data_IF_551504992508
#
_entry.id   IF_551504992508
#
_cell.length_a   1.000
_cell.length_b   1.000
_cell.length_c   1.000
_cell.angle_alpha   90.00
_cell.angle_beta   90.00
_cell.angle_gamma   90.00
#
_symmetry.space_group_name_H-M   'P 1'
#
loop_
_entity.id
_entity.type
_entity.pdbx_description
1 polymer ?
#
# COMPACT_ATOMS: atom_id res chain seq x y z
N UNK A 1 3.30 -7.78 4.64
CA UNK A 1 2.64 -7.10 3.43
C UNK A 1 1.90 -5.50 4.44
N UNK A 2 1.43 -5.83 6.01
CA UNK A 2 0.68 -4.92 7.04
C UNK A 2 1.71 -3.42 6.69
N UNK A 3 3.29 -4.03 8.03
CA UNK A 3 4.06 -2.39 7.89
C UNK A 3 4.36 -2.29 6.40
N UNK A 4 4.40 -2.80 5.42
CA UNK A 4 5.28 -2.08 4.01
C UNK A 4 3.40 -1.28 3.50
N UNK A 5 2.56 -1.24 3.67
CA UNK A 5 1.36 -0.50 3.34
C UNK A 5 1.27 0.64 4.27
N UNK A 6 1.46 0.23 5.64
CA UNK A 6 1.17 1.77 6.63
C UNK A 6 2.40 2.34 6.40
N UNK A 7 4.01 1.98 6.21
CA UNK A 7 5.04 2.69 5.90
C UNK A 7 4.87 3.65 4.40
N UNK A 8 4.56 3.18 3.60
CA UNK A 8 3.85 3.44 2.34
C UNK A 8 2.70 5.02 2.38
N UNK A 9 1.98 4.24 3.55
CA UNK A 9 0.81 5.62 3.33
C UNK A 9 1.34 6.91 4.28
N UNK A 10 2.40 6.65 5.39
CA UNK A 10 3.00 7.77 5.65
C UNK A 10 3.64 8.25 5.19
N UNK A 11 4.35 8.00 3.87
CA UNK A 11 5.06 8.93 2.66
C UNK A 11 4.36 10.43 2.51
N UNK A 12 3.13 9.91 2.53
CA UNK A 12 2.10 10.99 1.80
C UNK A 12 1.94 12.17 2.87
N UNK A 13 2.10 12.05 4.07
CA UNK A 13 1.72 12.77 5.04
C UNK A 13 3.23 13.78 5.56
N UNK A 14 4.08 12.83 5.98
CA UNK A 14 5.74 13.19 5.65
C UNK A 14 6.12 13.74 4.55
N UNK A 15 6.36 13.54 3.46
CA UNK A 15 6.58 14.42 2.33
C UNK A 15 5.76 15.47 1.51
N UNK A 16 4.55 15.58 1.81
CA UNK A 16 3.46 16.04 1.20
C UNK A 16 3.91 17.03 0.19
N UNK A 17 4.62 18.21 0.59
CA UNK A 17 5.04 18.96 -0.56
C UNK A 17 6.04 18.57 -1.55
N UNK A 18 6.88 17.89 -0.88
CA UNK A 18 7.84 17.10 -2.21
C UNK A 18 6.94 16.26 -3.19
N UNK A 19 6.08 15.36 -2.79
CA UNK A 19 5.32 14.46 -3.22
C UNK A 19 4.44 15.11 -4.43
N UNK A 20 3.66 16.47 -3.89
CA UNK A 20 3.03 17.17 -5.14
C UNK A 20 3.29 17.92 -6.27
N UNK A 21 4.72 18.04 -5.59
CA UNK A 21 5.84 18.94 -7.15
C UNK A 21 6.23 17.44 -7.72
N UNK A 22 6.25 16.68 -6.93
CA UNK A 22 7.13 15.31 -7.95
C UNK A 22 5.62 14.99 -9.04
N UNK A 23 4.41 14.85 -8.64
CA UNK A 23 3.37 14.33 -9.51
C UNK A 23 3.31 15.26 -10.43
N UNK A 24 3.31 16.46 -10.34
CA UNK A 24 3.42 17.73 -10.68
C UNK A 24 4.27 17.71 -12.28
N UNK A 25 5.36 17.96 -11.96
CA UNK A 25 6.80 17.71 -12.55
C UNK A 25 7.23 17.09 -13.13
N UNK A 26 7.45 15.66 -12.06
CA UNK A 26 9.00 14.36 -12.89
C UNK A 26 8.42 14.29 -14.22
N UNK A 27 7.22 14.54 -15.10
CA UNK A 27 7.24 14.23 -16.12
C UNK A 27 8.16 15.91 -17.30
N UNK A 28 8.72 16.75 -16.76
CA UNK A 28 9.79 17.50 -17.03
C UNK A 28 11.17 17.56 -17.19
N UNK A 29 11.22 16.19 -16.31
CA UNK A 29 12.96 16.26 -16.09
C UNK A 29 13.88 15.52 -17.16
N UNK A 30 14.88 15.99 -17.41
CA UNK A 30 16.34 15.52 -18.06
C UNK A 30 16.12 14.03 -17.85
N UNK A 31 16.38 13.28 -19.17
CA UNK A 31 16.67 11.95 -19.36
C UNK A 31 17.39 11.10 -18.19
N UNK A 32 18.27 11.59 -17.80
CA UNK A 32 19.11 10.96 -16.34
C UNK A 32 18.35 10.97 -15.18
N UNK A 33 17.65 11.75 -14.97
CA UNK A 33 16.32 12.12 -13.79
C UNK A 33 15.12 10.94 -13.83
N UNK A 34 15.05 10.80 -15.48
CA UNK A 34 14.15 9.98 -15.48
C UNK A 34 14.30 8.60 -15.33
N UNK A 35 15.52 7.95 -15.70
CA UNK A 35 16.16 7.36 -15.53
C UNK A 35 16.42 6.32 -13.88
N UNK A 36 16.63 6.99 -13.34
CA UNK A 36 17.44 7.26 -12.20
C UNK A 36 15.86 6.99 -11.08
N UNK A 37 14.75 7.38 -11.43
CA UNK A 37 13.43 7.54 -10.70
C UNK A 37 12.86 6.16 -11.40
N UNK A 38 12.74 5.64 -12.64
CA UNK A 38 12.21 4.45 -13.10
C UNK A 38 12.74 3.23 -12.31
N UNK A 39 14.38 3.20 -12.17
CA UNK A 39 15.27 2.24 -11.25
C UNK A 39 14.54 2.21 -9.81
N UNK A 40 14.06 3.21 -9.09
CA UNK A 40 13.57 3.40 -8.23
C UNK A 40 12.46 3.06 -7.80
N UNK A 41 11.40 3.34 -8.67
CA UNK A 41 10.36 2.31 -8.99
C UNK A 41 9.93 1.41 -9.18
N UNK A 42 11.07 0.65 -10.01
CA UNK A 42 10.93 -0.96 -10.46
C UNK A 42 11.61 -1.42 -8.63
N UNK A 43 12.51 -1.25 -8.56
CA UNK A 43 13.01 -1.37 -7.05
C UNK A 43 12.16 -2.08 -6.18
N UNK A 44 11.00 -0.48 -5.97
CA UNK A 44 9.91 -0.56 -5.18
C UNK A 44 8.87 -1.75 -5.50
N UNK A 45 8.47 -1.93 -6.72
CA UNK A 45 7.60 -2.26 -7.20
C UNK A 45 7.74 -3.96 -6.86
N UNK A 46 9.08 -4.44 -7.24
CA UNK A 46 9.62 -5.79 -6.79
C UNK A 46 9.73 -5.98 -5.62
N UNK A 47 9.53 -5.22 -4.93
CA UNK A 47 9.44 -5.42 -3.24
C UNK A 47 8.56 -6.03 -2.99
N UNK A 48 7.06 -5.07 -3.59
CA UNK A 48 5.97 -5.08 -3.35
C UNK A 48 5.54 -6.70 -3.55
N UNK A 49 5.77 -7.24 -5.05
CA UNK A 49 5.62 -8.13 -5.71
C UNK A 49 6.46 -9.51 -5.21
N UNK A 50 7.33 -9.95 -4.82
CA UNK A 50 8.18 -10.77 -4.00
C UNK A 50 7.36 -10.91 -2.61
N UNK A 51 6.79 -10.03 -2.12
CA UNK A 51 5.95 -10.23 -0.42
C UNK A 51 4.67 -10.70 -0.99
N UNK A 52 3.81 -10.66 -2.20
CA UNK A 52 2.78 -11.26 -2.82
C UNK A 52 3.37 -12.33 -3.13
N UNK A 53 3.76 -12.19 -3.60
CA UNK A 53 4.63 -14.00 -4.20
C UNK A 53 4.96 -14.64 -3.25
N UNK A 54 5.48 -15.04 -2.24
CA UNK A 54 5.73 -15.19 -1.06
C UNK A 54 4.63 -15.62 -0.42
N UNK A 55 3.93 -14.82 0.07
CA UNK A 55 2.57 -14.87 0.78
C UNK A 55 1.51 -16.23 -0.09
N UNK A 56 1.40 -15.99 -1.25
CA UNK A 56 0.99 -17.31 -1.96
C UNK A 56 1.60 -18.46 -1.69
N UNK A 57 3.03 -18.55 -1.97
CA UNK A 57 3.99 -19.61 -1.79
C UNK A 57 3.35 -20.25 -0.51
N UNK A 58 3.32 -19.44 0.42
CA UNK A 58 2.96 -19.43 1.83
C UNK A 58 1.20 -20.25 1.86
N UNK A 59 0.84 -20.62 1.33
CA UNK A 59 -0.62 -20.36 1.65
C UNK A 59 -1.45 -19.46 1.89
N UNK A 60 -0.63 -18.14 2.79
CA UNK A 60 -1.25 -16.92 3.55
C UNK A 60 -1.99 -16.09 2.15
N UNK A 61 -2.04 -16.00 1.13
CA UNK A 61 -2.92 -15.54 -0.01
C UNK A 61 -3.47 -15.91 -0.99
N UNK A 62 -4.09 -15.30 -1.25
CA UNK A 62 -4.63 -16.68 -2.33
C UNK A 62 -4.28 -16.61 -4.07
N UNK A 63 -4.07 -17.85 -4.02
CA UNK A 63 -3.31 -18.14 -5.45
C UNK A 63 -3.77 -18.01 -6.67
N UNK A 64 -4.70 -17.47 -6.66
CA UNK A 64 -5.78 -17.33 -8.15
C UNK A 64 -5.32 -15.73 -8.42
N UNK A 65 -4.73 -14.86 -7.69
CA UNK A 65 -4.35 -13.53 -7.81
C UNK A 65 -2.82 -13.47 -8.45
N UNK A 66 -2.89 -12.85 -10.04
CA UNK A 66 -1.74 -12.82 -10.28
C UNK A 66 -1.39 -11.73 -9.70
N UNK A 67 0.15 -11.59 -9.42
CA UNK A 67 0.96 -10.84 -8.74
C UNK A 67 1.27 -9.74 -9.50
N UNK A 68 1.33 -9.49 -10.07
CA UNK A 68 1.91 -7.94 -11.53
C UNK A 68 0.53 -6.94 -10.88
N UNK A 69 -0.31 -7.89 -11.20
CA UNK A 69 -2.08 -7.11 -11.33
C UNK A 69 -2.63 -6.59 -9.85
N UNK A 70 -2.01 -7.83 -9.02
CA UNK A 70 -2.37 -7.63 -7.80
C UNK A 70 -1.52 -6.70 -7.28
N UNK A 71 -0.43 -6.51 -6.96
CA UNK A 71 0.77 -5.45 -6.77
C UNK A 71 0.65 -4.12 -7.16
N UNK A 72 0.30 -3.92 -8.49
CA UNK A 72 -0.19 -3.08 -9.43
C UNK A 72 -1.14 -2.72 -8.56
N UNK A 73 -2.17 -2.91 -8.66
CA UNK A 73 -3.38 -2.39 -7.97
C UNK A 73 -2.74 -1.75 -6.55
N UNK A 74 -2.73 -2.44 -5.74
CA UNK A 74 -1.99 -1.87 -4.27
C UNK A 74 -1.58 -0.25 -4.62
N UNK A 75 -0.25 -0.46 -5.67
CA UNK A 75 0.52 0.33 -5.47
C UNK A 75 -0.14 1.24 -6.13
N UNK A 76 -1.75 1.63 -6.65
CA UNK A 76 -1.72 2.48 -7.59
C UNK A 76 -3.05 2.97 -6.36
N UNK A 77 -3.73 2.32 -5.44
CA UNK A 77 -4.77 2.60 -4.42
C UNK A 77 -3.73 3.77 -3.51
N UNK A 78 -2.53 2.99 -3.00
CA UNK A 78 -2.02 3.82 -2.07
C UNK A 78 -1.22 5.03 -2.70
N UNK A 79 -0.82 4.98 -3.83
CA UNK A 79 -0.40 6.34 -4.66
C UNK A 79 -1.30 7.38 -4.89
N UNK A 80 -2.97 6.71 -5.26
CA UNK A 80 -4.02 8.00 -5.38
C UNK A 80 -4.23 8.88 -4.46
N UNK A 81 -3.64 8.80 -3.07
CA UNK A 81 -3.82 9.23 -1.53
C UNK A 81 -3.20 10.81 -2.01
N UNK A 82 -2.27 11.04 -3.20
CA UNK A 82 -2.04 11.94 -2.76
C UNK A 82 -2.61 13.47 -3.62
N UNK A 83 -3.53 12.84 -3.83
CA UNK A 83 -5.03 13.78 -4.64
C UNK A 83 -5.55 14.31 -4.08
N UNK A 84 -6.00 13.21 -2.68
CA UNK A 84 -6.99 13.77 -2.07
C UNK A 84 -7.07 14.00 -0.72
N UNK A 85 -6.14 13.20 -0.19
CA UNK A 85 -5.28 13.54 1.14
C UNK A 85 -5.48 14.57 1.68
N UNK A 86 -5.67 15.12 2.98
CA UNK A 86 -5.81 16.06 3.56
C UNK A 86 -4.96 16.20 5.35
N UNK A 87 -4.44 16.59 5.52
CA UNK A 87 -3.81 16.47 7.15
C UNK A 87 -4.65 16.68 8.06
N UNK A 88 -5.42 17.94 7.96
CA UNK A 88 -6.24 18.61 8.32
C UNK A 88 -7.92 18.48 8.02
N UNK A 89 -8.04 16.78 7.55
CA UNK A 89 -9.16 16.09 7.52
C UNK A 89 -9.71 15.21 8.41
N UNK A 90 -10.50 14.10 7.94
CA UNK A 90 -11.33 13.58 9.26
C UNK A 90 -11.13 12.42 9.68
N UNK A 91 -9.62 11.93 9.17
CA UNK A 91 -9.05 11.12 9.33
C UNK A 91 -7.20 11.33 9.34
N UNK A 92 -6.70 11.05 10.18
CA UNK A 92 -4.82 11.27 10.32
C UNK A 92 -4.88 10.05 9.23
N UNK A 93 -3.16 9.53 8.87
CA UNK A 93 -2.36 9.33 7.85
C UNK A 93 -2.45 7.72 8.31
N UNK A 94 -2.59 7.65 9.93
CA UNK A 94 -2.40 6.27 10.29
C UNK A 94 -3.50 5.38 10.30
N UNK A 95 -4.81 6.50 10.79
CA UNK A 95 -6.23 5.61 10.21
C UNK A 95 -6.41 5.08 8.93
N UNK A 96 -6.12 5.85 8.00
CA UNK A 96 -5.83 5.75 6.43
C UNK A 96 -5.30 4.58 6.50
N UNK A 97 -3.89 4.52 6.79
CA UNK A 97 -3.09 3.34 6.91
C UNK A 97 -3.98 2.07 6.94
N UNK A 98 -4.40 1.78 8.47
CA UNK A 98 -4.96 1.03 8.93
C UNK A 98 -6.26 0.54 8.05
N UNK A 99 -7.31 1.76 7.68
CA UNK A 99 -7.86 1.23 6.42
C UNK A 99 -7.63 0.55 5.24
N UNK A 100 -6.16 1.12 4.43
CA UNK A 100 -5.76 0.46 3.39
C UNK A 100 -5.56 -1.66 4.02
N UNK A 101 -4.84 -0.99 5.10
CA UNK A 101 -4.17 -2.47 5.28
C UNK A 101 -5.02 -3.00 5.31
N UNK A 102 -6.82 -2.98 6.18
CA UNK A 102 -7.83 -3.81 6.18
C UNK A 102 -8.87 -4.50 4.63
N UNK A 103 -8.24 -3.56 3.60
CA UNK A 103 -8.92 -3.36 2.49
C UNK A 103 -8.19 -4.52 1.91
N UNK A 104 -6.84 -4.32 2.27
CA UNK A 104 -5.96 -5.39 1.06
C UNK A 104 -5.65 -6.61 1.85
N UNK A 105 -5.44 -6.40 2.60
CA UNK A 105 -5.39 -7.94 3.27
C UNK A 105 -6.94 -9.17 2.89
N UNK A 106 -8.10 -8.28 3.33
CA UNK A 106 -9.28 -9.05 3.24
C UNK A 106 -9.24 -9.17 0.90
N UNK A 107 -8.43 -8.70 0.51
CA UNK A 107 -8.66 -8.79 -0.75
C UNK A 107 -7.29 -9.87 -1.25
N UNK A 108 -6.56 -10.29 -0.17
CA UNK A 108 -5.03 -11.24 -0.44
C UNK A 108 -5.40 -12.34 0.70
N UNK A 109 -6.09 -12.42 1.80
CA UNK A 109 -5.65 -13.37 2.41
C UNK A 109 -6.87 -14.59 2.39
N UNK A 110 -6.21 -15.99 2.35
CA UNK A 110 -7.30 -16.88 2.33
C UNK A 110 -8.13 -17.02 3.05
N UNK A 111 -9.73 -17.50 3.40
CA UNK A 111 -10.74 -17.65 3.79
C UNK A 111 -9.99 -17.91 5.46
N UNK A 112 -9.16 -19.22 5.45
CA UNK A 112 -8.62 -19.51 6.87
C UNK A 112 -7.93 -18.76 7.25
N UNK A 113 -6.91 -17.96 6.50
CA UNK A 113 -5.67 -17.20 6.92
C UNK A 113 -6.67 -15.52 7.17
N UNK A 114 -7.83 -15.19 7.02
CA UNK A 114 -8.65 -14.19 7.99
C UNK A 114 -9.21 -14.46 9.65
N UNK A 115 -9.56 -15.31 9.69
CA UNK A 115 -9.77 -15.94 11.03
C UNK A 115 -8.44 -16.42 11.87
N UNK A 116 -7.35 -16.23 11.16
CA UNK A 116 -6.25 -16.58 12.30
C UNK A 116 -6.06 -15.50 13.25
N UNK A 117 -5.58 -16.30 14.30
CA UNK A 117 -5.41 -14.86 15.56
C UNK A 117 -4.54 -14.26 15.19
N UNK A 118 -3.20 -13.96 14.40
CA UNK A 118 -2.19 -13.35 14.16
C UNK A 118 -2.45 -12.53 13.02
N UNK A 119 -3.63 -12.10 12.21
CA UNK A 119 -3.92 -11.49 10.69
C UNK A 119 -5.27 -10.43 11.23
N UNK A 120 -6.22 -11.09 12.17
CA UNK A 120 -7.58 -10.84 12.88
C UNK A 120 -7.02 -9.28 13.57
N UNK A 121 -6.13 -9.07 14.30
CA UNK A 121 -5.35 -7.90 14.75
C UNK A 121 -5.66 -6.61 14.02
N UNK A 122 -5.51 -6.87 12.57
CA UNK A 122 -5.07 -6.05 11.63
C UNK A 122 -6.38 -5.63 10.24
N UNK A 123 -7.19 -6.17 10.87
CA UNK A 123 -8.56 -6.50 10.21
C UNK A 123 -9.64 -5.43 11.00
N UNK A 124 -10.40 -4.73 10.24
CA UNK A 124 -11.08 -3.35 11.27
C UNK A 124 -12.40 -3.81 11.92
N UNK A 125 -12.88 -5.21 11.33
CA UNK A 125 -14.35 -5.52 11.61
C UNK A 125 -13.67 -6.02 12.90
N UNK A 126 -12.34 -6.52 13.57
CA UNK A 126 -11.94 -7.21 14.97
C UNK A 126 -11.59 -5.88 16.48
N UNK A 127 -11.39 -4.52 15.40
CA UNK A 127 -10.56 -3.41 16.21
C UNK A 127 -12.20 -2.39 16.44
N UNK A 128 -12.91 -3.19 16.33
CA UNK A 128 -14.33 -1.99 16.44
C UNK A 128 -14.00 -1.79 18.15
N UNK A 129 -13.75 -1.04 18.82
CA UNK A 129 -14.06 -0.34 20.00
C UNK A 129 -15.07 0.64 19.54
N UNK A 130 -16.28 -0.36 20.64
CA UNK A 130 -17.66 0.14 20.35
C UNK A 130 -17.70 1.92 20.46
N UNK A 131 -18.21 2.30 19.91
CA UNK A 131 -18.57 4.00 19.81
C UNK A 131 -19.62 4.22 21.41
#
# INVERSE_FOLDING_TARGET
>A
MQKIIQSFVKVFDLYKPHISVFYQESNYLKPPYVEAIKKKRQMYKEIIFSVIKEGIEKGVFRSELPVEITGMSILGMVNWSYKWYKRDGGKTIDEIGDIYVDLILNALLTDEEKDAEITQPFLLKNNVVVD
#
